data_IF_539547255292
#
_entry.id   IF_539547255292
#
_cell.length_a   1.000
_cell.length_b   1.000
_cell.length_c   1.000
_cell.angle_alpha   90.00
_cell.angle_beta   90.00
_cell.angle_gamma   90.00
#
_symmetry.space_group_name_H-M   'P 1'
#
loop_
_entity.id
_entity.type
_entity.pdbx_description
1 polymer ?
#
# COMPACT_ATOMS: atom_id res chain seq x y z
N UNK A 1 26.84 -10.87 -23.27
CA UNK A 1 26.60 -10.43 -22.33
C UNK A 1 25.13 -8.89 -22.48
N UNK A 2 23.82 -9.11 -21.85
CA UNK A 2 22.91 -8.26 -22.17
C UNK A 2 23.45 -6.67 -21.69
N UNK A 3 23.42 -5.76 -22.55
CA UNK A 3 24.30 -4.37 -22.42
C UNK A 3 23.33 -3.85 -21.14
N UNK A 4 21.99 -4.32 -21.02
CA UNK A 4 21.39 -3.69 -19.91
C UNK A 4 21.75 -3.99 -18.30
N UNK A 5 22.21 -5.23 -18.42
CA UNK A 5 22.70 -6.14 -17.19
C UNK A 5 24.14 -5.74 -16.90
N UNK A 6 24.86 -5.18 -17.94
CA UNK A 6 26.29 -4.78 -17.81
C UNK A 6 25.99 -3.60 -16.95
N UNK A 7 24.90 -2.22 -17.43
CA UNK A 7 24.45 -1.07 -16.99
C UNK A 7 24.11 -1.57 -15.49
N UNK A 8 23.28 -1.78 -15.38
CA UNK A 8 22.94 -2.06 -14.17
C UNK A 8 24.01 -2.85 -13.05
N UNK A 9 25.19 -3.73 -13.45
CA UNK A 9 26.09 -3.85 -12.56
C UNK A 9 26.77 -2.86 -12.33
N UNK A 10 27.39 -1.91 -13.88
CA UNK A 10 28.60 -0.71 -13.70
C UNK A 10 27.27 0.42 -12.60
N UNK A 11 26.33 0.49 -12.67
CA UNK A 11 26.29 1.73 -12.25
C UNK A 11 25.28 1.38 -10.44
N UNK A 12 25.11 0.20 -10.34
CA UNK A 12 24.13 0.23 -8.85
C UNK A 12 25.48 -0.88 -7.83
N UNK A 13 25.42 -2.15 -8.26
CA UNK A 13 25.86 -3.27 -8.26
C UNK A 13 27.17 -3.64 -7.61
N UNK A 14 28.32 -2.44 -8.57
CA UNK A 14 29.75 -2.59 -8.56
C UNK A 14 30.42 -2.40 -7.30
N UNK A 15 29.35 -1.36 -6.66
CA UNK A 15 30.37 -1.02 -5.37
C UNK A 15 28.85 -1.03 -4.17
N UNK A 16 29.79 -1.40 -2.76
CA UNK A 16 29.23 -2.25 -1.85
C UNK A 16 28.29 -0.36 -1.56
N UNK A 17 28.84 0.41 -1.69
CA UNK A 17 28.16 1.14 -0.83
C UNK A 17 27.00 2.20 -1.58
N UNK A 18 27.04 1.72 -2.90
CA UNK A 18 26.14 2.48 -3.60
C UNK A 18 25.19 1.44 -4.21
N UNK A 19 25.44 0.18 -3.68
CA UNK A 19 24.29 -0.85 -3.40
C UNK A 19 23.38 -1.03 -2.43
N UNK A 20 24.19 -0.63 -1.25
CA UNK A 20 23.32 -0.81 0.07
C UNK A 20 22.54 -0.03 0.12
N UNK A 21 22.59 1.61 -0.32
CA UNK A 21 22.00 2.91 -0.87
C UNK A 21 21.16 2.45 -1.43
N UNK A 22 21.06 2.06 -2.70
CA UNK A 22 20.00 1.61 -3.65
C UNK A 22 19.47 0.66 -2.83
N UNK A 23 19.61 -0.37 -2.07
CA UNK A 23 18.70 -1.01 -1.32
C UNK A 23 17.94 -0.82 -0.42
N UNK A 24 18.20 -0.03 0.22
CA UNK A 24 17.36 1.12 1.70
C UNK A 24 16.70 1.97 0.68
N UNK A 25 17.21 2.98 -0.60
CA UNK A 25 15.89 3.49 -1.15
C UNK A 25 15.32 2.48 -1.80
N UNK A 26 15.17 1.60 -2.53
CA UNK A 26 14.54 0.64 -3.04
C UNK A 26 13.28 -0.02 -2.28
N UNK A 27 13.65 0.04 -0.90
CA UNK A 27 13.07 -0.75 -0.16
C UNK A 27 12.21 0.05 0.52
N UNK A 28 12.18 1.40 1.18
CA UNK A 28 11.46 2.25 1.31
C UNK A 28 10.20 2.54 -0.30
N UNK A 29 10.62 2.71 -1.50
CA UNK A 29 9.59 3.28 -2.67
C UNK A 29 9.03 2.06 -2.80
N UNK A 30 9.08 0.80 -2.76
CA UNK A 30 8.34 -0.24 -3.03
C UNK A 30 7.58 -0.93 -1.46
N UNK A 31 7.86 -0.22 -0.55
CA UNK A 31 7.24 -0.62 0.80
C UNK A 31 5.84 0.55 0.44
N UNK A 32 5.98 1.92 0.05
CA UNK A 32 4.99 2.67 -0.15
C UNK A 32 4.13 2.29 -1.26
N UNK A 33 4.94 2.01 -2.22
CA UNK A 33 4.35 1.83 -3.66
C UNK A 33 3.18 0.34 -3.24
N UNK A 34 4.01 -0.76 -2.44
CA UNK A 34 2.55 -1.93 -1.96
C UNK A 34 1.92 -1.81 -1.26
N UNK A 35 2.13 -1.08 -0.74
CA UNK A 35 0.84 -1.11 0.76
C UNK A 35 0.02 -0.39 0.30
N UNK A 36 0.03 1.15 -0.43
CA UNK A 36 -0.42 1.96 -1.48
C UNK A 36 -1.43 1.21 -2.42
N UNK A 37 -0.55 0.05 -3.57
CA UNK A 37 -1.05 -0.51 -4.69
C UNK A 37 -1.62 -2.13 -3.90
N UNK A 38 -1.50 -2.36 -3.18
CA UNK A 38 -2.33 -3.48 -2.19
C UNK A 38 -3.71 -3.34 -1.77
N UNK A 39 -3.46 -1.93 -0.87
CA UNK A 39 -4.54 -1.77 -0.33
C UNK A 39 -6.02 -1.08 -1.41
N UNK A 40 -5.76 -0.73 -2.72
CA UNK A 40 -6.12 -0.35 -3.53
C UNK A 40 -6.91 -1.98 -4.63
N UNK A 41 -5.99 -2.41 -4.62
CA UNK A 41 -6.44 -3.83 -5.00
C UNK A 41 -7.45 -4.68 -4.17
N UNK A 42 -7.05 -4.71 -2.48
CA UNK A 42 -8.02 -5.59 -1.41
C UNK A 42 -9.53 -4.34 -1.55
N UNK A 43 -9.35 -3.07 -2.20
CA UNK A 43 -10.58 -2.65 -2.07
C UNK A 43 -11.72 -2.45 -3.06
N UNK A 44 -10.71 -2.55 -4.36
CA UNK A 44 -11.63 -2.89 -5.65
C UNK A 44 -12.41 -4.17 -5.40
N UNK A 45 -11.64 -5.03 -4.95
CA UNK A 45 -12.24 -6.84 -4.43
C UNK A 45 -13.63 -6.90 -3.86
N UNK A 46 -12.90 -6.10 -2.64
CA UNK A 46 -13.71 -6.06 -1.01
C UNK A 46 -15.31 -5.07 -1.34
N UNK A 47 -15.28 -4.38 -2.28
CA UNK A 47 -16.42 -2.92 -2.55
C UNK A 47 -17.41 -3.55 -1.92
N UNK A 48 -18.14 -2.87 -0.80
CA UNK A 48 -19.93 -3.21 -0.17
C UNK A 48 -19.44 -3.95 0.64
N UNK A 49 -18.32 -4.54 1.47
CA UNK A 49 -18.23 -5.27 2.25
C UNK A 49 -17.21 -5.09 3.08
N UNK A 50 -16.70 -4.08 3.03
CA UNK A 50 -15.41 -3.35 3.92
C UNK A 50 -16.48 -2.58 5.29
N UNK A 51 -15.74 -2.85 6.23
CA UNK A 51 -16.41 -1.51 7.27
C UNK A 51 -16.10 -0.17 6.98
N UNK A 52 -15.14 0.34 6.50
CA UNK A 52 -15.45 1.62 5.92
C UNK A 52 -16.79 1.97 4.88
N UNK A 53 -17.04 0.82 4.06
CA UNK A 53 -18.19 0.89 2.82
C UNK A 53 -19.63 0.55 3.69
N UNK A 54 -19.70 0.43 4.81
CA UNK A 54 -21.00 -0.26 5.74
C UNK A 54 -21.07 0.46 7.09
N UNK A 55 -20.06 1.35 7.16
CA UNK A 55 -19.99 1.87 8.75
C UNK A 55 -21.55 2.99 8.89
N UNK A 56 -21.65 3.77 7.97
CA UNK A 56 -22.95 4.41 8.12
C UNK A 56 -24.27 3.91 8.30
N UNK A 57 -24.30 3.01 7.70
CA UNK A 57 -25.77 2.10 8.37
C UNK A 57 -25.74 1.38 9.92
N UNK A 58 -24.44 1.52 10.50
CA UNK A 58 -24.78 0.93 12.06
C UNK A 58 -24.46 2.57 13.19
N UNK A 59 -23.92 3.09 12.54
CA UNK A 59 -23.36 4.29 13.01
C UNK A 59 -25.04 5.32 13.60
N UNK A 60 -25.60 5.64 12.02
CA UNK A 60 -26.76 5.87 11.98
C UNK A 60 -27.86 5.52 13.07
N UNK A 61 -27.89 4.05 12.38
CA UNK A 61 -29.14 3.16 13.03
C UNK A 61 -28.90 3.17 14.90
N UNK A 62 -27.61 3.81 15.52
CA UNK A 62 -27.32 4.00 16.80
C UNK A 62 -27.80 4.81 17.26
N UNK A 63 -27.83 6.23 16.30
CA UNK A 63 -28.14 7.65 16.30
C UNK A 63 -30.08 7.56 16.74
N UNK A 64 -30.30 6.60 15.94
CA UNK A 64 -32.03 6.52 15.84
C UNK A 64 -32.83 6.24 16.94
N UNK A 65 -31.74 4.61 17.43
CA UNK A 65 -32.08 3.80 18.20
C UNK A 65 -32.17 4.52 19.94
N UNK A 66 -31.09 5.21 19.59
CA UNK A 66 -30.59 5.99 21.04
C UNK A 66 -31.81 7.66 21.18
N UNK A 67 -31.97 7.94 20.12
CA UNK A 67 -32.96 9.45 20.39
C UNK A 67 -34.61 8.92 20.94
N UNK A 68 -35.28 7.58 20.31
CA UNK A 68 -36.31 6.65 20.62
C UNK A 68 -36.26 6.07 22.16
N UNK A 69 -35.01 6.53 23.06
CA UNK A 69 -35.31 6.27 24.22
C UNK A 69 -34.90 7.74 25.56
N UNK A 70 -35.07 8.44 25.09
CA UNK A 70 -35.32 9.53 25.58
C UNK A 70 -36.84 10.55 25.68
#
# INVERSE_FOLDING_TARGET
MSSFTSFLYNSIFRRNTTMLATVFAGAFAMQLAFDTGSDRVWDSINRGRQWKDIKYKYIQKAEDDGDDDE
#
